data_IF_093146241428
#
_entry.id   IF_093146241428
#
_cell.length_a   1.000
_cell.length_b   1.000
_cell.length_c   1.000
_cell.angle_alpha   90.00
_cell.angle_beta   90.00
_cell.angle_gamma   90.00
#
_symmetry.space_group_name_H-M   'P 1'
#
loop_
_entity.id
_entity.type
_entity.pdbx_description
1 polymer ?
#
# COMPACT_ATOMS: atom_id res chain seq x y z
N UNK A 1 25.40 -20.29 36.81
CA UNK A 1 24.39 -19.56 37.96
C UNK A 1 23.29 -19.44 37.40
N UNK A 2 21.87 -19.23 38.14
CA UNK A 2 21.25 -19.02 39.25
C UNK A 2 20.39 -17.70 38.43
N UNK A 3 19.56 -17.50 38.48
CA UNK A 3 18.25 -18.07 38.82
C UNK A 3 16.96 -17.73 37.95
N UNK A 4 16.16 -18.68 38.11
CA UNK A 4 15.21 -19.57 37.94
C UNK A 4 14.74 -19.62 39.80
N UNK A 5 12.98 -20.09 39.20
CA UNK A 5 11.92 -19.62 40.49
C UNK A 5 12.06 -18.91 41.27
N UNK A 6 10.30 -18.13 41.51
CA UNK A 6 8.97 -18.99 40.92
C UNK A 6 8.16 -17.78 41.43
N UNK A 7 7.19 -16.68 40.12
CA UNK A 7 6.49 -15.97 40.94
C UNK A 7 4.82 -16.73 40.98
N UNK A 8 4.83 -17.82 41.90
CA UNK A 8 3.51 -18.24 42.46
C UNK A 8 3.74 -17.72 44.08
N UNK A 9 2.63 -17.49 44.19
CA UNK A 9 1.92 -17.31 45.78
C UNK A 9 2.74 -16.18 46.19
N UNK A 10 1.88 -14.76 45.78
CA UNK A 10 1.93 -13.98 47.07
C UNK A 10 0.32 -12.95 45.76
N UNK A 11 -0.64 -12.86 46.78
CA UNK A 11 -1.52 -11.31 47.31
C UNK A 11 -2.61 -11.84 45.61
N UNK A 12 -3.62 -11.81 45.60
CA UNK A 12 -4.89 -12.10 46.39
C UNK A 12 -4.97 -11.46 47.15
N UNK A 13 -5.10 -9.78 46.67
CA UNK A 13 -5.77 -8.87 47.42
C UNK A 13 -5.61 -7.84 46.56
N UNK A 14 -6.64 -7.63 45.48
CA UNK A 14 -7.19 -6.32 45.07
C UNK A 14 -8.38 -6.70 44.53
N UNK A 15 -9.34 -6.82 45.45
CA UNK A 15 -10.76 -6.86 45.35
C UNK A 15 -11.07 -5.45 45.66
N UNK A 16 -12.31 -5.21 44.40
CA UNK A 16 -13.06 -4.16 44.37
C UNK A 16 -12.65 -3.27 44.89
N UNK A 17 -12.73 -1.81 43.74
CA UNK A 17 -13.10 -0.29 43.96
C UNK A 17 -13.25 0.08 42.48
N UNK A 18 -14.44 0.82 42.04
CA UNK A 18 -15.03 0.86 41.17
C UNK A 18 -15.81 0.42 40.18
N UNK A 19 -16.98 0.19 40.65
CA UNK A 19 -18.58 -0.36 40.15
C UNK A 19 -19.10 1.09 39.93
N UNK A 20 -18.70 2.05 40.53
CA UNK A 20 -19.39 3.27 40.33
C UNK A 20 -18.84 4.53 39.82
N UNK A 21 -19.00 5.66 38.65
CA UNK A 21 -18.40 6.09 37.92
C UNK A 21 -19.28 6.70 36.60
N UNK A 22 -20.36 7.89 37.19
CA UNK A 22 -21.35 8.77 36.53
C UNK A 22 -20.61 9.12 35.38
N UNK A 23 -20.86 9.38 33.84
CA UNK A 23 -20.36 9.63 32.85
C UNK A 23 -19.77 10.99 33.03
N UNK A 24 -18.79 11.50 32.11
CA UNK A 24 -18.37 12.56 31.06
C UNK A 24 -17.67 12.91 30.28
N UNK A 25 -17.84 11.84 29.37
CA UNK A 25 -17.06 11.78 28.13
C UNK A 25 -17.27 13.25 27.17
N UNK A 26 -16.20 13.87 27.92
CA UNK A 26 -15.46 14.81 26.27
C UNK A 26 -14.52 14.76 25.59
N UNK A 27 -14.57 15.58 24.76
CA UNK A 27 -13.64 15.15 23.81
C UNK A 27 -12.16 14.16 23.37
N UNK A 28 -12.30 13.75 22.63
CA UNK A 28 -11.54 13.52 21.13
C UNK A 28 -10.02 13.82 21.46
N UNK A 29 -8.78 13.54 20.00
CA UNK A 29 -9.23 12.39 19.62
C UNK A 29 -7.56 11.48 19.91
N UNK A 30 -7.41 10.50 19.24
CA UNK A 30 -6.00 10.05 18.16
C UNK A 30 -6.95 9.33 17.82
N UNK A 31 -5.75 9.18 16.68
CA UNK A 31 -6.12 8.42 15.36
C UNK A 31 -4.97 7.06 16.00
N UNK A 32 -5.51 5.68 15.60
CA UNK A 32 -5.10 4.62 15.12
C UNK A 32 -5.42 2.87 15.50
N UNK A 33 -5.24 2.42 14.41
CA UNK A 33 -5.37 1.06 14.43
C UNK A 33 -6.37 -0.13 14.66
N UNK A 34 -6.70 -0.03 13.33
CA UNK A 34 -7.61 -1.76 12.93
C UNK A 34 -8.62 -2.32 13.87
N UNK A 35 -9.78 -2.89 12.87
CA UNK A 35 -9.19 -4.51 12.81
C UNK A 35 -9.56 -5.06 11.94
N UNK A 36 -8.58 -5.99 11.41
CA UNK A 36 -8.85 -7.03 10.07
C UNK A 36 -9.84 -7.69 10.05
N UNK A 37 -10.72 -7.79 9.03
CA UNK A 37 -11.86 -8.90 8.39
C UNK A 37 -11.94 -9.12 7.45
N UNK A 38 -11.60 -10.03 6.59
CA UNK A 38 -11.80 -10.51 5.27
C UNK A 38 -13.29 -10.78 4.91
N UNK A 39 -14.23 -10.05 4.20
CA UNK A 39 -14.81 -10.87 3.37
C UNK A 39 -15.03 -10.02 2.14
N UNK A 40 -15.45 -11.11 0.82
CA UNK A 40 -14.91 -10.45 -0.48
C UNK A 40 -16.16 -9.02 -1.31
N UNK A 41 -15.03 -8.10 -1.52
CA UNK A 41 -15.27 -6.91 -2.34
C UNK A 41 -15.68 -7.39 -3.65
N UNK A 42 -17.19 -6.84 -4.21
CA UNK A 42 -16.48 -6.93 -5.61
C UNK A 42 -18.23 -5.49 -5.86
N UNK A 43 -17.42 -4.47 -6.08
CA UNK A 43 -17.77 -3.11 -5.67
C UNK A 43 -17.29 -2.24 -7.32
N UNK A 44 -18.26 -2.07 -7.93
CA UNK A 44 -17.99 -0.97 -9.37
C UNK A 44 -18.43 0.10 -9.59
N UNK A 45 -18.02 1.13 -9.38
CA UNK A 45 -17.94 2.73 -9.58
C UNK A 45 -17.57 3.51 -8.34
N UNK A 46 -16.67 4.22 -8.43
CA UNK A 46 -16.45 5.35 -7.92
C UNK A 46 -17.34 6.42 -7.37
N UNK A 47 -16.63 7.14 -6.11
CA UNK A 47 -16.31 8.09 -5.22
C UNK A 47 -15.47 8.22 -3.82
N UNK A 48 -14.96 8.90 -3.83
CA UNK A 48 -13.64 8.30 -2.30
C UNK A 48 -12.06 9.36 -2.11
N UNK A 49 -12.28 10.02 -2.55
CA UNK A 49 -11.11 10.94 -2.65
C UNK A 49 -11.05 11.74 -0.69
N UNK A 50 -9.78 11.19 -0.08
CA UNK A 50 -9.01 11.58 0.91
C UNK A 50 -8.63 10.17 2.06
N UNK A 51 -7.40 9.98 1.68
CA UNK A 51 -6.94 9.04 2.75
C UNK A 51 -6.20 7.74 2.13
N UNK A 52 -6.18 7.44 0.81
CA UNK A 52 -5.52 6.29 0.34
C UNK A 52 -3.97 6.44 0.07
N UNK A 53 -3.34 5.68 0.45
CA UNK A 53 -1.89 5.61 0.44
C UNK A 53 -1.49 5.58 -1.01
N UNK A 54 -0.26 5.86 -1.51
CA UNK A 54 0.21 4.97 -2.59
C UNK A 54 0.35 3.80 -2.83
N UNK A 55 0.80 3.32 -2.01
CA UNK A 55 0.62 1.30 -2.32
C UNK A 55 -0.71 1.35 -2.69
N UNK A 56 -1.41 1.69 -1.88
CA UNK A 56 -3.58 0.83 -2.05
C UNK A 56 -3.64 1.79 -3.53
N UNK A 57 -2.88 2.96 -3.59
CA UNK A 57 -3.60 3.06 -5.18
C UNK A 57 -2.46 2.36 -6.21
N UNK A 58 -1.70 1.82 -5.80
CA UNK A 58 -0.78 0.88 -6.77
C UNK A 58 -1.59 -0.64 -7.06
N UNK A 59 -1.89 -1.11 -5.63
CA UNK A 59 -2.64 -2.45 -5.83
C UNK A 59 -3.84 -2.50 -6.96
N UNK A 60 -4.66 -0.86 -6.35
CA UNK A 60 -5.88 -0.97 -7.11
C UNK A 60 -5.93 -0.49 -8.04
N UNK A 61 -4.39 -0.30 -8.86
CA UNK A 61 -4.15 0.02 -10.48
C UNK A 61 -4.04 -1.83 -10.83
N UNK A 62 -3.03 -2.28 -10.12
CA UNK A 62 -2.46 -3.32 -10.45
C UNK A 62 -3.53 -4.75 -10.44
N UNK A 63 -4.43 -4.71 -9.62
CA UNK A 63 -6.10 -5.58 -10.18
C UNK A 63 -6.81 -5.35 -11.32
N UNK A 64 -6.37 -4.58 -11.93
CA UNK A 64 -7.12 -4.11 -13.08
C UNK A 64 -5.92 -4.96 -14.35
N UNK A 65 -5.11 -5.29 -14.01
CA UNK A 65 -4.26 -5.78 -14.97
C UNK A 65 -4.12 -7.65 -14.89
N UNK A 66 -3.61 -8.27 -15.79
CA UNK A 66 -3.49 -9.65 -15.90
C UNK A 66 -2.74 -10.01 -14.88
N UNK A 67 -2.54 -11.47 -14.12
CA UNK A 67 -1.70 -11.42 -13.30
C UNK A 67 -0.44 -11.41 -13.32
N UNK A 68 0.26 -11.95 -14.53
CA UNK A 68 1.21 -11.44 -15.16
C UNK A 68 2.20 -10.08 -15.17
N UNK A 69 0.80 -9.72 -15.95
CA UNK A 69 1.27 -8.04 -15.80
C UNK A 69 1.26 -7.11 -15.05
N UNK A 70 1.00 -7.73 -14.23
CA UNK A 70 0.87 -7.18 -12.79
C UNK A 70 1.78 -7.05 -12.10
N UNK A 71 2.63 -8.10 -11.98
CA UNK A 71 3.57 -8.62 -11.28
C UNK A 71 4.98 -7.86 -11.83
N UNK A 72 4.58 -8.14 -13.28
CA UNK A 72 5.59 -7.43 -13.99
C UNK A 72 5.83 -5.60 -14.30
N UNK A 73 4.66 -5.03 -13.67
CA UNK A 73 4.91 -3.71 -12.95
C UNK A 73 5.04 -3.23 -11.69
N UNK A 74 4.69 -4.87 -11.04
CA UNK A 74 4.93 -4.38 -9.40
C UNK A 74 6.52 -4.20 -9.40
N UNK A 75 7.10 -5.43 -10.00
CA UNK A 75 8.36 -5.58 -10.20
C UNK A 75 9.28 -3.92 -10.46
N UNK A 76 8.62 -3.43 -11.92
CA UNK A 76 9.18 -2.22 -12.24
C UNK A 76 8.56 -0.78 -11.04
N UNK A 77 8.08 -1.00 -10.15
CA UNK A 77 7.18 0.27 -9.12
C UNK A 77 7.20 1.04 -9.82
N UNK A 78 8.36 1.95 -10.32
CA UNK A 78 8.13 2.82 -10.98
C UNK A 78 8.21 3.79 -12.09
N UNK A 79 7.27 4.55 -12.49
CA UNK A 79 7.84 5.01 -14.35
C UNK A 79 8.90 5.33 -14.71
N UNK A 80 9.68 5.04 -15.51
CA UNK A 80 10.97 5.61 -16.09
C UNK A 80 10.88 6.71 -16.31
N UNK A 81 9.78 7.22 -16.97
CA UNK A 81 9.59 8.76 -17.52
C UNK A 81 9.32 10.02 -16.52
N UNK A 82 8.80 9.74 -15.71
CA UNK A 82 8.27 10.75 -14.75
C UNK A 82 8.64 10.40 -13.07
N UNK A 83 9.85 9.15 -12.79
CA UNK A 83 9.83 8.65 -11.34
C UNK A 83 9.08 9.13 -10.66
N UNK A 84 7.38 8.44 -10.85
CA UNK A 84 6.44 7.99 -9.65
C UNK A 84 5.99 6.77 -9.88
N UNK A 85 5.57 6.47 -8.94
CA UNK A 85 4.73 5.53 -8.78
C UNK A 85 4.03 4.77 -9.49
N UNK A 86 3.91 3.36 -10.08
CA UNK A 86 2.94 2.77 -11.10
C UNK A 86 1.72 3.05 -10.20
N UNK A 87 0.59 2.78 -10.54
CA UNK A 87 -0.93 3.40 -10.57
C UNK A 87 -1.47 4.33 -9.48
N UNK A 88 -0.45 5.28 -8.95
CA UNK A 88 -1.03 5.87 -8.48
C UNK A 88 -1.61 7.18 -9.09
N UNK A 89 -1.61 7.27 -10.63
CA UNK A 89 -2.48 8.08 -11.86
C UNK A 89 -3.01 6.71 -12.30
N UNK A 90 -3.76 5.92 -11.86
CA UNK A 90 -4.26 4.66 -12.53
C UNK A 90 -3.83 3.46 -13.10
N UNK A 91 -4.49 2.81 -13.58
CA UNK A 91 -3.72 1.70 -14.29
C UNK A 91 -2.28 1.83 -14.99
N UNK A 92 -1.00 1.24 -14.78
CA UNK A 92 -0.30 1.59 -15.32
C UNK A 92 -0.11 0.80 -17.04
N UNK A 93 0.67 1.47 -18.07
CA UNK A 93 0.39 0.64 -19.34
C UNK A 93 1.21 -0.12 -19.75
N UNK A 94 1.45 -1.30 -20.24
CA UNK A 94 3.01 -1.57 -20.88
C UNK A 94 3.14 -0.93 -22.57
N UNK A 95 4.09 -0.81 -22.62
CA UNK A 95 4.46 -0.17 -23.54
C UNK A 95 5.88 -1.25 -24.46
N UNK A 96 5.61 -1.68 -25.27
CA UNK A 96 6.75 -2.49 -25.86
C UNK A 96 8.11 -1.46 -26.18
N UNK A 97 9.45 -1.41 -26.00
CA UNK A 97 10.74 -0.61 -25.88
C UNK A 97 11.71 -1.35 -26.35
N UNK A 98 12.30 -1.49 -27.41
CA UNK A 98 13.27 -2.54 -28.28
C UNK A 98 12.95 -3.56 -27.86
N UNK A 99 11.71 -4.64 -27.37
CA UNK A 99 11.94 -5.90 -27.11
C UNK A 99 11.75 -5.69 -25.99
N UNK A 100 11.97 -5.03 -25.06
CA UNK A 100 11.39 -4.55 -23.73
C UNK A 100 10.23 -4.23 -23.04
N UNK A 101 9.10 -5.86 -22.35
CA UNK A 101 8.34 -4.85 -22.15
C UNK A 101 8.49 -3.69 -20.95
N UNK A 102 8.10 -2.27 -21.07
CA UNK A 102 7.89 -1.24 -19.90
C UNK A 102 6.86 -0.26 -19.50
N UNK A 103 6.54 -0.47 -18.05
CA UNK A 103 5.46 0.09 -17.53
C UNK A 103 5.59 1.46 -17.53
N UNK A 104 4.30 2.57 -18.18
CA UNK A 104 4.33 4.13 -17.81
C UNK A 104 2.97 3.93 -16.50
N UNK A 105 3.11 5.28 -16.54
CA UNK A 105 1.89 5.85 -15.97
C UNK A 105 1.03 6.75 -16.33
N UNK A 106 0.90 6.96 -17.85
CA UNK A 106 -0.22 7.36 -18.51
C UNK A 106 0.50 7.41 -19.72
N UNK A 107 -0.59 8.00 -20.27
CA UNK A 107 0.20 7.82 -22.46
C UNK A 107 0.99 9.13 -22.81
N UNK A 108 0.96 10.24 -21.53
CA UNK A 108 1.49 11.45 -21.76
C UNK A 108 3.43 10.64 -21.78
N UNK A 109 3.49 9.65 -20.62
CA UNK A 109 5.17 8.79 -20.93
C UNK A 109 5.35 8.27 -22.18
N UNK A 110 3.98 7.97 -22.95
CA UNK A 110 4.49 6.82 -24.15
C UNK A 110 5.45 7.43 -25.35
N UNK A 111 5.21 8.91 -25.22
CA UNK A 111 5.89 9.75 -26.51
C UNK A 111 6.98 9.41 -26.00
N UNK A 112 7.36 9.69 -24.79
CA UNK A 112 8.39 10.54 -24.35
C UNK A 112 9.42 9.23 -23.98
N UNK A 113 9.10 8.35 -23.53
CA UNK A 113 9.52 7.04 -23.87
C UNK A 113 10.12 6.30 -24.75
N UNK A 114 9.55 6.29 -25.78
CA UNK A 114 9.68 6.36 -27.71
C UNK A 114 10.54 7.20 -27.72
N UNK A 115 10.62 8.43 -27.53
CA UNK A 115 11.74 9.46 -28.21
C UNK A 115 13.03 9.19 -27.29
N UNK A 116 13.02 8.52 -26.29
CA UNK A 116 14.22 8.57 -25.51
C UNK A 116 14.68 7.22 -24.86
N UNK A 117 14.12 6.12 -25.73
CA UNK A 117 14.26 4.52 -25.74
C UNK A 117 15.54 4.34 -24.40
N UNK A 118 17.34 4.45 -24.66
CA UNK A 118 18.35 4.22 -24.42
C UNK A 118 18.21 4.76 -22.78
N UNK A 119 17.98 6.45 -23.01
CA UNK A 119 17.97 6.64 -21.29
C UNK A 119 16.65 5.98 -20.54
N UNK A 120 15.70 5.51 -20.94
CA UNK A 120 14.89 5.19 -19.64
C UNK A 120 15.02 3.76 -20.05
N UNK A 121 15.24 2.96 -21.15
CA UNK A 121 15.97 1.69 -20.60
C UNK A 121 16.98 1.37 -19.61
N UNK A 122 17.74 2.47 -19.64
CA UNK A 122 19.06 2.16 -18.42
C UNK A 122 18.99 2.86 -17.38
N UNK A 123 17.63 3.60 -17.17
CA UNK A 123 17.27 4.01 -15.81
C UNK A 123 17.03 2.20 -15.02
N UNK A 124 15.73 2.10 -15.83
CA UNK A 124 15.13 0.44 -15.17
C UNK A 124 16.32 -0.72 -15.50
N UNK A 125 17.04 -0.75 -16.24
CA UNK A 125 18.60 -1.55 -15.99
C UNK A 125 19.58 -1.50 -14.45
N UNK A 126 19.58 0.06 -13.83
CA UNK A 126 20.26 -0.08 -12.38
C UNK A 126 19.28 -0.06 -11.44
N UNK A 127 17.99 -0.40 -11.26
CA UNK A 127 17.34 -0.33 -9.95
C UNK A 127 17.51 -1.98 -9.34
#
# INVERSE_FOLDING_TARGET
MKYMVPFSLLSVIFISIFLFGCGSDRTQPTDSSSPSTSDGHVDHSHQGMNGQTDMEKMNVALSKLSTEDAASAEKQHVCPVSGKMLGVMGPPQKVDANGQPVWICCDGCKGKLLSNLDEYLAKLKKE
#
